data_IF_020614387600
#
_entry.id   IF_020614387600
#
_cell.length_a   1.000
_cell.length_b   1.000
_cell.length_c   1.000
_cell.angle_alpha   90.00
_cell.angle_beta   90.00
_cell.angle_gamma   90.00
#
_symmetry.space_group_name_H-M   'P 1'
#
loop_
_entity.id
_entity.type
_entity.pdbx_description
1 polymer ?
#
# COMPACT_ATOMS: atom_id res chain seq x y z
N UNK A 1 10.76 21.00 -44.47
CA UNK A 1 9.81 20.71 -44.14
C UNK A 1 10.60 19.26 -42.89
N UNK A 2 11.92 18.45 -43.39
CA UNK A 2 12.20 17.43 -42.21
C UNK A 2 12.77 18.22 -41.50
N UNK A 3 13.33 18.77 -41.44
CA UNK A 3 13.90 19.99 -39.87
C UNK A 3 12.99 20.42 -39.37
N UNK A 4 12.09 21.20 -39.89
CA UNK A 4 10.48 21.44 -38.81
C UNK A 4 9.99 20.20 -38.68
N UNK A 5 9.74 19.26 -39.15
CA UNK A 5 9.10 17.88 -38.12
C UNK A 5 9.96 17.50 -37.26
N UNK A 6 11.43 16.98 -37.37
CA UNK A 6 12.31 17.04 -36.28
C UNK A 6 12.36 17.79 -35.16
N UNK A 7 12.03 19.43 -35.36
CA UNK A 7 11.79 20.56 -34.22
C UNK A 7 10.40 19.87 -33.62
N UNK A 8 9.55 20.39 -34.60
CA UNK A 8 8.30 19.31 -33.93
C UNK A 8 8.25 18.33 -33.15
N UNK A 9 8.89 17.57 -33.37
CA UNK A 9 9.22 15.68 -32.48
C UNK A 9 9.45 16.29 -31.01
N UNK A 10 10.60 17.12 -31.20
CA UNK A 10 11.63 17.13 -30.36
C UNK A 10 10.47 18.22 -29.11
N UNK A 11 9.58 19.03 -29.61
CA UNK A 11 9.16 19.69 -28.90
C UNK A 11 8.13 18.84 -28.29
N UNK A 12 7.44 18.18 -29.28
CA UNK A 12 6.50 17.26 -28.56
C UNK A 12 7.25 16.25 -27.47
N UNK A 13 8.09 15.71 -27.93
CA UNK A 13 8.78 15.08 -26.44
C UNK A 13 9.46 15.70 -24.93
N UNK A 14 8.92 17.00 -25.69
CA UNK A 14 8.68 17.79 -23.62
C UNK A 14 7.66 17.69 -23.20
N UNK A 15 6.55 17.38 -23.52
CA UNK A 15 5.21 16.91 -23.52
C UNK A 15 4.67 15.31 -22.63
N UNK A 16 5.82 14.67 -23.61
CA UNK A 16 5.68 13.11 -22.78
C UNK A 16 7.09 13.35 -21.91
N UNK A 17 7.27 14.10 -20.96
CA UNK A 17 8.36 14.23 -20.32
C UNK A 17 8.06 14.33 -19.11
N UNK A 18 7.95 13.16 -18.32
CA UNK A 18 8.07 12.64 -16.71
C UNK A 18 8.07 13.76 -15.91
N UNK A 19 8.93 14.73 -16.23
CA UNK A 19 9.48 15.64 -15.13
C UNK A 19 8.53 16.87 -15.12
N UNK A 20 8.03 17.26 -14.31
CA UNK A 20 7.78 18.49 -13.73
C UNK A 20 8.91 19.40 -13.64
N UNK A 21 8.92 20.54 -13.40
CA UNK A 21 9.48 21.60 -12.76
C UNK A 21 9.95 21.32 -11.38
N UNK A 22 11.40 21.26 -11.26
CA UNK A 22 11.84 20.92 -9.98
C UNK A 22 12.68 22.25 -9.77
N UNK A 23 13.11 22.75 -8.20
CA UNK A 23 13.73 23.49 -7.87
C UNK A 23 15.26 23.28 -8.05
N UNK A 24 15.81 23.33 -8.90
CA UNK A 24 17.02 23.61 -9.10
C UNK A 24 18.17 24.85 -9.02
N UNK A 25 19.25 24.59 -8.33
CA UNK A 25 20.29 25.64 -7.35
C UNK A 25 20.81 26.11 -8.58
N UNK A 26 20.72 27.53 -9.19
CA UNK A 26 21.77 28.13 -9.66
C UNK A 26 23.44 28.21 -9.81
N UNK A 27 23.37 28.17 -8.48
CA UNK A 27 24.82 28.39 -8.20
C UNK A 27 25.22 27.17 -7.05
N UNK A 28 26.58 26.60 -6.61
CA UNK A 28 27.10 25.47 -6.02
C UNK A 28 27.05 26.50 -4.85
N UNK A 29 26.59 27.15 -4.23
CA UNK A 29 26.27 28.12 -2.49
C UNK A 29 25.05 28.25 -2.44
N UNK A 30 23.81 27.72 -3.23
CA UNK A 30 22.10 28.38 -3.56
C UNK A 30 22.01 27.07 -3.24
N UNK A 31 21.01 26.80 -2.27
CA UNK A 31 20.18 25.87 -1.06
C UNK A 31 18.50 25.90 -1.69
N UNK A 32 18.28 25.15 -2.19
CA UNK A 32 17.02 25.15 -2.28
C UNK A 32 16.15 25.27 -1.26
N UNK A 33 16.34 24.60 0.05
CA UNK A 33 15.15 24.87 1.08
C UNK A 33 15.21 26.23 1.58
N UNK A 34 15.94 27.49 1.23
CA UNK A 34 16.19 28.41 1.24
C UNK A 34 15.05 29.45 0.86
N UNK A 35 14.77 28.79 -0.46
CA UNK A 35 13.31 29.39 -1.45
C UNK A 35 12.16 29.55 -0.74
N UNK A 36 11.62 30.85 -1.02
CA UNK A 36 10.50 31.09 0.15
C UNK A 36 9.00 30.84 -0.84
N UNK A 37 7.87 30.60 -0.35
CA UNK A 37 6.86 30.19 -0.91
C UNK A 37 6.22 31.89 -1.84
N UNK A 38 6.66 32.88 -1.59
CA UNK A 38 6.31 34.09 -1.93
C UNK A 38 6.55 34.00 -3.08
N UNK A 39 8.09 33.73 -3.41
CA UNK A 39 9.19 33.66 -4.60
C UNK A 39 8.86 32.17 -5.38
N UNK A 40 8.06 31.21 -5.11
CA UNK A 40 7.80 30.39 -6.02
C UNK A 40 6.57 31.03 -6.36
N UNK A 41 5.44 31.25 -5.33
CA UNK A 41 4.06 32.49 -5.60
C UNK A 41 4.35 32.82 -7.36
N UNK A 42 5.66 33.98 -7.45
CA UNK A 42 5.37 35.13 -8.10
C UNK A 42 6.15 34.66 -9.42
N UNK A 43 6.79 33.25 -9.78
CA UNK A 43 7.40 32.69 -11.10
C UNK A 43 6.75 31.70 -11.49
N UNK A 44 5.49 31.05 -10.83
CA UNK A 44 4.60 30.21 -11.46
C UNK A 44 3.69 30.53 -11.93
N UNK A 45 3.05 30.06 -13.07
CA UNK A 45 1.55 30.69 -13.52
C UNK A 45 0.77 30.94 -12.80
N UNK A 46 -0.40 31.62 -12.91
CA UNK A 46 -0.99 32.32 -12.32
C UNK A 46 -2.10 31.33 -11.93
N UNK A 47 -2.73 30.34 -12.46
CA UNK A 47 -2.97 29.10 -12.36
C UNK A 47 -2.29 28.25 -11.56
N UNK A 48 -1.38 28.19 -11.27
CA UNK A 48 -0.78 27.43 -10.58
C UNK A 48 -0.47 28.11 -8.91
N UNK A 49 -0.13 29.09 -8.56
CA UNK A 49 -0.33 30.44 -7.85
C UNK A 49 -1.65 30.67 -7.29
N UNK A 50 -2.79 30.02 -7.42
CA UNK A 50 -4.21 29.99 -7.01
C UNK A 50 -4.40 28.88 -5.85
N UNK A 51 -3.17 27.75 -6.02
CA UNK A 51 -3.21 26.87 -5.43
C UNK A 51 -2.35 26.82 -3.84
N UNK A 52 -1.99 28.01 -3.87
CA UNK A 52 -1.46 28.69 -2.94
C UNK A 52 -2.66 29.40 -1.63
N UNK A 53 -3.09 28.70 -1.08
CA UNK A 53 -3.84 29.49 -0.01
C UNK A 53 -4.08 29.14 1.30
N UNK A 54 -4.57 30.11 2.41
CA UNK A 54 -4.78 29.77 3.83
C UNK A 54 -6.05 29.95 4.31
N UNK A 55 -6.80 28.95 5.10
CA UNK A 55 -8.31 28.63 5.78
C UNK A 55 -7.80 29.01 7.15
N UNK A 56 -7.95 30.19 7.84
CA UNK A 56 -8.12 30.72 9.13
C UNK A 56 -9.29 30.11 9.99
N UNK A 57 -9.39 29.20 10.73
CA UNK A 57 -10.33 28.72 11.35
C UNK A 57 -9.92 28.69 13.09
N UNK A 58 -9.80 29.27 13.69
CA UNK A 58 -8.71 29.42 15.00
C UNK A 58 -9.83 28.63 16.15
N UNK A 59 -10.95 28.62 16.10
CA UNK A 59 -12.11 28.38 16.73
C UNK A 59 -11.99 26.99 17.42
N UNK A 60 -12.03 25.82 16.36
CA UNK A 60 -12.66 24.33 16.16
C UNK A 60 -11.66 23.63 15.93
N UNK A 61 -10.25 24.26 15.75
CA UNK A 61 -9.01 23.46 16.11
C UNK A 61 -8.95 22.21 16.82
N UNK A 62 -7.33 21.50 16.82
CA UNK A 62 -6.67 21.25 15.73
C UNK A 62 -7.24 20.65 14.73
N UNK A 63 -7.05 20.84 12.81
CA UNK A 63 -7.34 20.23 11.97
C UNK A 63 -6.77 19.33 11.48
N UNK A 64 -7.47 18.33 11.04
CA UNK A 64 -6.80 17.37 10.43
C UNK A 64 -7.18 17.05 8.52
N UNK A 65 -6.60 16.85 7.50
CA UNK A 65 -7.01 17.01 6.46
C UNK A 65 -7.27 15.94 6.06
N UNK A 66 -7.66 15.66 4.83
CA UNK A 66 -8.09 14.37 3.75
C UNK A 66 -8.24 14.63 2.41
N UNK A 67 -7.72 14.24 1.58
CA UNK A 67 -7.82 14.86 -0.01
C UNK A 67 -8.36 13.26 -0.86
N UNK A 68 -9.24 13.57 -1.85
CA UNK A 68 -9.43 12.41 -2.66
C UNK A 68 -8.82 11.89 -3.44
N UNK A 69 -9.06 10.80 -3.85
CA UNK A 69 -8.35 10.22 -4.68
C UNK A 69 -7.30 10.30 -5.37
N UNK A 70 -8.35 11.19 -6.06
CA UNK A 70 -8.59 12.13 -7.77
C UNK A 70 -7.77 13.29 -7.00
N UNK A 71 -7.64 13.90 -6.08
CA UNK A 71 -7.15 15.04 -5.86
C UNK A 71 -8.10 16.18 -5.68
N UNK A 72 -9.02 16.48 -6.08
CA UNK A 72 -9.88 17.36 -6.37
C UNK A 72 -10.55 17.84 -5.00
N UNK A 73 -11.34 16.77 -4.36
CA UNK A 73 -11.82 17.45 -3.16
C UNK A 73 -10.93 17.61 -1.98
N UNK A 74 -11.05 18.60 -0.94
CA UNK A 74 -10.52 18.61 0.15
C UNK A 74 -11.40 17.95 1.46
N UNK A 75 -10.95 17.10 2.70
CA UNK A 75 -12.19 16.90 3.68
C UNK A 75 -11.41 17.55 4.61
N UNK A 76 -11.66 18.71 5.57
CA UNK A 76 -11.43 19.11 6.72
C UNK A 76 -12.11 18.91 8.19
N UNK A 77 -11.26 18.50 8.58
CA UNK A 77 -11.96 17.80 10.39
C UNK A 77 -10.97 18.81 11.22
N UNK A 78 -11.95 19.44 12.68
CA UNK A 78 -11.60 20.07 13.33
C UNK A 78 -11.51 19.24 14.75
N UNK A 79 -10.94 18.88 15.32
CA UNK A 79 -11.31 18.01 16.62
C UNK A 79 -12.14 18.39 17.40
N UNK A 80 -13.19 19.56 17.29
CA UNK A 80 -13.99 20.29 17.93
C UNK A 80 -15.22 19.76 17.25
N UNK A 81 -15.13 18.85 16.27
CA UNK A 81 -16.11 18.67 15.99
C UNK A 81 -16.73 19.77 14.48
N UNK A 82 -16.07 20.06 14.03
CA UNK A 82 -15.65 20.76 12.71
C UNK A 82 -15.66 20.15 11.78
N UNK A 83 -16.34 19.69 10.60
CA UNK A 83 -16.12 19.07 9.19
C UNK A 83 -16.58 20.06 8.25
N UNK A 84 -15.66 20.49 7.42
CA UNK A 84 -15.85 21.00 6.22
C UNK A 84 -15.51 19.97 4.78
N UNK A 85 -16.01 19.70 3.22
CA UNK A 85 -15.70 19.29 2.24
C UNK A 85 -15.90 20.46 1.06
N UNK A 86 -14.84 20.56 0.75
CA UNK A 86 -14.31 21.44 -0.37
C UNK A 86 -13.98 21.33 -1.40
N UNK A 87 -14.42 22.11 -2.99
CA UNK A 87 -14.06 21.20 -4.16
C UNK A 87 -12.56 22.84 -4.18
N UNK A 88 -11.40 22.03 -3.66
CA UNK A 88 -10.61 23.50 -3.56
C UNK A 88 -9.94 24.01 -4.87
N UNK A 89 -10.14 23.28 -5.79
CA UNK A 89 -9.54 23.91 -7.07
C UNK A 89 -10.60 25.31 -7.63
N UNK A 90 -11.77 24.70 -7.55
CA UNK A 90 -12.68 26.07 -7.59
C UNK A 90 -13.48 27.14 -6.33
N UNK A 91 -12.74 26.03 -5.37
CA UNK A 91 -13.04 26.77 -3.97
C UNK A 91 -14.45 26.86 -3.66
N UNK A 92 -15.14 25.80 -4.43
CA UNK A 92 -16.33 25.73 -3.53
C UNK A 92 -16.51 25.02 -2.28
N UNK A 93 -17.36 25.71 -1.46
CA UNK A 93 -17.67 24.51 -0.59
C UNK A 93 -18.84 23.43 -0.64
N UNK A 94 -18.60 22.22 -0.13
CA UNK A 94 -19.34 21.08 -0.53
C UNK A 94 -20.23 20.84 0.70
N UNK A 95 -19.95 20.71 2.16
CA UNK A 95 -20.47 20.63 2.82
C UNK A 95 -19.89 21.01 3.81
N UNK A 96 -20.84 21.98 5.61
CA UNK A 96 -20.26 22.66 6.61
C UNK A 96 -21.08 21.72 7.51
N UNK A 97 -20.50 21.04 8.27
CA UNK A 97 -20.85 20.49 10.04
C UNK A 97 -20.64 20.61 10.99
N UNK A 98 -21.22 21.09 12.49
CA UNK A 98 -20.61 20.86 13.37
C UNK A 98 -21.66 19.76 14.10
N UNK A 99 -20.57 18.82 14.64
CA UNK A 99 -21.10 17.34 15.31
C UNK A 99 -21.39 17.97 16.85
N UNK A 100 -20.71 18.95 17.08
CA UNK A 100 -21.03 19.07 18.71
C UNK A 100 -20.07 17.97 19.28
N UNK A 101 -19.32 17.17 18.94
CA UNK A 101 -18.31 15.81 19.77
C UNK A 101 -17.30 15.74 19.05
N UNK A 102 -15.99 15.45 19.63
CA UNK A 102 -14.97 15.32 19.40
C UNK A 102 -14.63 14.63 18.14
N UNK A 103 -14.05 14.94 16.72
CA UNK A 103 -13.32 14.09 15.84
C UNK A 103 -12.05 13.83 15.90
N UNK A 104 -12.18 12.76 15.95
CA UNK A 104 -10.06 12.29 15.93
C UNK A 104 -9.96 11.82 14.80
N UNK A 105 -10.48 11.28 13.79
CA UNK A 105 -10.22 11.27 12.20
C UNK A 105 -11.42 11.29 11.09
N UNK A 106 -10.44 11.61 9.66
CA UNK A 106 -12.03 12.04 8.95
C UNK A 106 -10.73 11.35 7.19
N UNK A 107 -11.47 10.76 6.71
CA UNK A 107 -11.18 10.05 5.63
C UNK A 107 -12.90 9.83 4.72
N UNK A 108 -11.99 10.01 3.19
CA UNK A 108 -12.55 9.94 1.91
C UNK A 108 -12.91 8.37 1.66
N UNK A 109 -14.26 8.13 1.58
CA UNK A 109 -14.39 6.33 0.84
C UNK A 109 -14.15 6.61 -0.26
N UNK A 110 -14.79 5.61 -1.23
CA UNK A 110 -14.22 5.01 -2.83
C UNK A 110 -14.46 6.42 -3.55
N UNK A 111 -15.30 7.37 -3.59
CA UNK A 111 -15.04 8.85 -4.62
C UNK A 111 -15.49 9.97 -3.15
N UNK A 112 -16.19 11.12 -3.38
CA UNK A 112 -16.20 12.03 -3.18
C UNK A 112 -17.70 12.48 -2.95
N UNK A 113 -18.64 10.94 -2.68
CA UNK A 113 -19.93 11.36 -2.18
C UNK A 113 -19.93 10.69 -0.84
N UNK A 114 -19.40 10.24 -0.51
CA UNK A 114 -18.71 9.38 0.67
C UNK A 114 -17.71 9.69 1.86
N UNK A 115 -18.05 10.11 2.92
CA UNK A 115 -16.55 10.06 3.66
C UNK A 115 -16.71 9.49 5.25
N UNK A 116 -16.04 8.87 6.08
CA UNK A 116 -15.68 8.42 7.39
C UNK A 116 -15.21 9.18 8.30
N UNK A 117 -16.16 9.90 9.37
CA UNK A 117 -15.38 10.57 10.40
C UNK A 117 -15.73 9.74 11.59
N UNK A 118 -14.32 9.59 12.59
CA UNK A 118 -14.08 9.10 13.62
C UNK A 118 -14.36 10.13 14.83
N UNK A 119 -15.62 9.80 14.96
CA UNK A 119 -16.50 10.30 16.15
C UNK A 119 -15.64 9.44 17.76
N UNK A 120 -16.38 11.30 18.64
CA UNK A 120 -15.79 10.66 20.28
C UNK A 120 -16.14 8.86 20.51
N UNK A 121 -17.27 8.59 20.59
CA UNK A 121 -17.60 6.89 20.35
C UNK A 121 -17.48 6.22 19.45
N UNK A 122 -17.87 6.21 18.20
CA UNK A 122 -18.72 5.68 17.12
C UNK A 122 -18.15 6.52 16.06
N UNK A 123 -17.89 5.62 14.92
CA UNK A 123 -17.69 6.02 13.43
C UNK A 123 -18.72 6.37 12.50
N UNK A 124 -19.15 7.14 12.37
CA UNK A 124 -19.95 7.59 11.20
C UNK A 124 -19.81 7.68 9.61
N UNK A 125 -20.60 7.38 8.66
CA UNK A 125 -20.43 7.58 7.33
C UNK A 125 -21.50 8.15 6.87
N UNK A 126 -21.18 9.97 6.27
CA UNK A 126 -22.01 10.83 5.67
C UNK A 126 -21.78 11.01 4.33
N UNK A 127 -22.93 11.37 3.77
CA UNK A 127 -23.03 11.78 2.23
C UNK A 127 -22.43 13.28 1.71
N UNK A 128 -22.11 13.55 0.72
CA UNK A 128 -21.14 14.82 0.55
C UNK A 128 -22.15 15.68 0.70
N UNK A 129 -23.49 16.32 1.10
CA UNK A 129 -24.50 16.67 1.80
C UNK A 129 -24.50 16.73 3.08
N UNK A 130 -23.83 16.18 4.07
CA UNK A 130 -23.16 16.28 5.16
C UNK A 130 -24.53 15.17 6.04
N UNK A 131 -25.41 14.41 5.43
CA UNK A 131 -26.60 13.55 5.88
C UNK A 131 -26.06 12.65 6.41
N UNK A 132 -26.20 12.09 7.89
CA UNK A 132 -25.71 10.94 7.87
C UNK A 132 -26.54 9.50 7.45
N UNK A 133 -25.29 8.62 7.07
CA UNK A 133 -25.99 7.28 6.28
C UNK A 133 -26.34 6.43 7.06
N UNK A 134 -25.36 6.17 7.65
CA UNK A 134 -24.46 4.69 8.43
C UNK A 134 -23.74 5.35 10.05
N UNK A 135 -24.39 4.90 11.26
CA UNK A 135 -23.27 4.63 12.09
C UNK A 135 -22.93 3.32 12.57
N UNK A 136 -21.30 3.08 12.63
CA UNK A 136 -20.75 2.32 13.03
C UNK A 136 -20.52 1.53 13.85
N UNK A 137 -21.45 0.74 14.88
CA UNK A 137 -21.22 0.68 16.20
C UNK A 137 -20.59 -0.21 16.75
N UNK A 138 -20.05 -1.35 15.95
CA UNK A 138 -18.50 -1.97 16.21
C UNK A 138 -17.63 -1.46 16.69
N UNK A 139 -17.44 0.03 15.46
CA UNK A 139 -16.03 0.77 15.67
C UNK A 139 -16.03 1.90 16.73
N UNK A 140 -15.85 1.41 18.11
CA UNK A 140 -15.90 1.90 18.99
C UNK A 140 -14.54 2.45 19.47
N UNK A 141 -14.74 3.89 19.50
CA UNK A 141 -13.09 4.58 20.16
C UNK A 141 -12.03 4.91 18.81
N UNK A 142 -12.50 5.09 17.70
CA UNK A 142 -11.45 5.10 16.66
C UNK A 142 -10.75 5.98 16.82
N UNK A 143 -9.09 5.51 16.93
CA UNK A 143 -8.64 6.84 16.60
C UNK A 143 -7.28 6.89 14.95
N UNK A 144 -7.35 5.92 14.65
CA UNK A 144 -7.44 6.12 13.17
C UNK A 144 -7.63 5.28 11.82
N UNK A 145 -8.40 5.84 11.02
CA UNK A 145 -8.74 5.06 9.83
C UNK A 145 -7.65 5.65 8.48
N UNK A 146 -7.80 3.95 7.77
CA UNK A 146 -7.52 4.23 6.47
C UNK A 146 -8.57 3.37 5.36
N UNK A 147 -8.86 3.87 3.89
CA UNK A 147 -9.65 3.50 3.59
C UNK A 147 -8.90 2.81 1.96
N UNK A 148 -9.18 1.27 1.97
CA UNK A 148 -8.56 0.54 1.00
C UNK A 148 -9.95 -0.08 -0.39
N UNK A 149 -9.24 1.68 -1.33
CA UNK A 149 -9.75 1.20 -2.49
C UNK A 149 -10.18 0.01 -3.32
N UNK A 150 -9.54 -0.76 -3.56
CA UNK A 150 -9.15 -1.62 -4.60
C UNK A 150 -10.40 -2.80 -3.54
N UNK A 151 -10.18 -2.78 -2.70
CA UNK A 151 -11.25 -4.01 -1.74
C UNK A 151 -12.59 -3.00 -0.89
N UNK A 152 -12.70 -2.42 -1.43
CA UNK A 152 -13.57 -1.50 -0.70
C UNK A 152 -13.37 -1.68 0.81
N UNK A 153 -12.61 -1.92 1.66
CA UNK A 153 -12.31 -1.90 2.94
C UNK A 153 -12.22 -0.28 3.68
N UNK A 154 -13.12 -0.38 4.75
CA UNK A 154 -12.34 0.56 5.72
C UNK A 154 -11.93 -0.15 6.96
N UNK A 155 -10.27 0.33 7.11
CA UNK A 155 -9.64 -0.41 8.05
C UNK A 155 -9.89 0.74 8.75
N UNK A 156 -10.57 0.35 9.99
CA UNK A 156 -9.94 1.16 11.37
C UNK A 156 -9.19 0.56 12.94
N UNK A 157 -8.87 1.64 13.51
CA UNK A 157 -7.87 0.96 14.79
C UNK A 157 -8.29 1.86 15.76
N UNK A 158 -9.00 1.69 16.61
CA UNK A 158 -9.77 1.73 18.39
C UNK A 158 -8.10 2.50 19.37
N UNK A 159 -8.75 3.14 20.27
CA UNK A 159 -7.89 2.96 21.75
C UNK A 159 -7.18 1.66 22.46
N UNK A 160 -8.06 1.28 22.19
CA UNK A 160 -7.97 -0.76 22.48
C UNK A 160 -7.12 -1.20 22.05
N UNK A 161 -6.56 -0.88 20.66
CA UNK A 161 -5.71 -1.51 20.03
C UNK A 161 -6.53 -2.73 18.77
N UNK A 162 -7.98 -3.07 18.69
CA UNK A 162 -8.17 -3.73 18.16
C UNK A 162 -8.43 -2.78 16.24
N UNK A 163 -7.74 -3.65 15.30
CA UNK A 163 -7.78 -3.42 13.73
C UNK A 163 -9.40 -3.91 13.73
N UNK A 164 -9.67 -3.19 12.78
CA UNK A 164 -11.23 -3.80 12.36
C UNK A 164 -11.40 -3.92 11.11
N UNK A 165 -11.89 -4.25 10.04
CA UNK A 165 -11.81 -4.32 8.84
C UNK A 165 -13.52 -4.42 8.40
N UNK A 166 -14.27 -3.35 7.77
CA UNK A 166 -15.28 -3.10 7.35
C UNK A 166 -15.71 -2.73 6.06
N UNK A 167 -16.34 -4.20 5.33
CA UNK A 167 -16.75 -3.54 3.61
C UNK A 167 -17.58 -2.36 3.52
N UNK A 168 -17.40 -1.46 2.92
CA UNK A 168 -18.49 0.00 2.69
C UNK A 168 -19.25 -0.40 1.79
N UNK A 169 -19.29 -1.61 0.61
CA UNK A 169 -19.85 -2.21 -0.28
C UNK A 169 -21.23 -2.78 0.07
N UNK A 170 -21.12 -3.91 1.29
CA UNK A 170 -22.34 -4.65 2.10
C UNK A 170 -22.16 -4.17 3.54
N UNK A 171 -21.58 -3.52 4.09
CA UNK A 171 -21.80 -2.66 5.02
C UNK A 171 -21.51 -3.54 6.37
N UNK A 172 -20.85 -5.07 5.89
CA UNK A 172 -20.55 -6.21 6.96
C UNK A 172 -18.94 -5.57 7.52
N UNK A 173 -18.80 -6.32 8.69
CA UNK A 173 -17.46 -6.43 9.16
C UNK A 173 -16.95 -7.48 8.71
N UNK A 174 -15.58 -7.58 8.23
CA UNK A 174 -14.81 -9.08 7.81
C UNK A 174 -14.47 -9.74 9.02
N UNK A 175 -13.58 -8.73 9.53
CA UNK A 175 -12.68 -9.35 10.47
C UNK A 175 -12.46 -8.26 11.73
N UNK A 176 -12.31 -8.93 12.70
CA UNK A 176 -11.78 -8.13 14.14
C UNK A 176 -10.35 -8.69 14.64
N UNK A 177 -9.23 -7.81 15.18
CA UNK A 177 -7.93 -8.12 15.33
C UNK A 177 -7.92 -7.44 16.53
N UNK A 178 -7.15 -8.09 17.28
CA UNK A 178 -6.51 -7.33 18.32
C UNK A 178 -4.93 -7.37 18.38
N UNK A 179 -4.73 -6.45 18.55
CA UNK A 179 -3.17 -6.42 18.41
C UNK A 179 -2.61 -6.41 19.44
N UNK A 180 -2.69 -6.18 20.87
CA UNK A 180 -1.86 -6.87 21.53
C UNK A 180 -1.12 -6.43 22.36
N UNK A 181 -0.63 -5.03 21.76
CA UNK A 181 0.49 -3.59 21.32
C UNK A 181 0.16 -2.73 21.91
N UNK A 182 -0.99 -2.42 22.39
CA UNK A 182 -1.83 -1.18 23.41
C UNK A 182 -2.15 -0.30 22.61
N UNK A 183 -2.10 1.30 22.81
CA UNK A 183 -2.61 1.86 21.70
C UNK A 183 -2.29 2.14 20.66
N UNK A 184 -2.21 2.59 19.42
CA UNK A 184 -1.58 2.38 18.06
C UNK A 184 -1.29 3.96 18.03
N UNK A 185 -0.39 4.24 17.65
CA UNK A 185 0.41 5.52 17.26
C UNK A 185 0.62 5.90 16.03
N UNK A 186 0.31 5.54 14.85
CA UNK A 186 0.71 5.96 13.43
C UNK A 186 -0.27 4.86 12.94
N UNK A 187 -0.66 5.02 12.07
CA UNK A 187 -1.02 4.05 10.87
C UNK A 187 -1.30 4.36 9.65
N UNK A 188 -1.45 3.49 8.34
CA UNK A 188 -1.08 3.45 7.30
C UNK A 188 -1.08 2.38 6.36
N UNK A 189 -2.21 2.71 4.99
CA UNK A 189 -2.29 1.49 4.42
C UNK A 189 -0.79 1.29 3.52
N UNK A 190 -0.37 0.14 3.42
CA UNK A 190 0.52 0.24 1.83
C UNK A 190 -0.48 0.11 0.31
N UNK A 191 0.00 1.50 -0.55
CA UNK A 191 -1.14 1.52 -1.78
C UNK A 191 -0.71 0.34 -2.48
N UNK A 192 0.84 -0.27 -2.72
CA UNK A 192 0.34 -1.51 -3.47
C UNK A 192 -0.11 -3.07 -3.12
N UNK A 193 -0.07 -3.19 -2.02
CA UNK A 193 -0.20 -5.00 -1.87
C UNK A 193 -1.70 -4.59 -0.44
N UNK A 194 -2.31 -3.35 -0.44
CA UNK A 194 -3.07 -2.85 0.71
C UNK A 194 -2.61 -3.42 2.48
N UNK A 195 -1.89 -3.75 2.54
CA UNK A 195 -1.35 -4.49 3.85
C UNK A 195 -1.52 -3.11 4.90
N UNK A 196 -1.99 -3.26 5.97
CA UNK A 196 -2.05 -1.83 7.15
C UNK A 196 -0.96 -1.86 7.98
N UNK A 197 0.19 -1.34 7.81
CA UNK A 197 1.13 -0.93 9.03
C UNK A 197 0.69 -0.11 10.16
N UNK A 198 0.91 -1.06 10.85
CA UNK A 198 0.45 0.14 12.86
C UNK A 198 1.45 -0.39 13.31
N UNK A 199 2.04 1.72 13.83
CA UNK A 199 2.85 1.90 14.70
C UNK A 199 2.31 1.90 16.23
N UNK A 200 3.32 1.45 17.23
CA UNK A 200 3.20 1.49 18.60
C UNK A 200 3.74 2.13 19.58
N UNK A 201 3.27 1.78 20.47
CA UNK A 201 3.58 3.28 22.08
C UNK A 201 5.77 2.10 21.98
N UNK A 202 5.35 1.30 21.85
CA UNK A 202 6.62 0.59 22.49
C UNK A 202 7.74 0.83 21.35
N UNK A 203 7.60 1.55 20.07
CA UNK A 203 8.44 1.41 18.92
C UNK A 203 8.37 0.91 17.82
N UNK A 204 7.47 -0.24 18.01
CA UNK A 204 7.63 -1.45 16.96
C UNK A 204 6.36 -0.73 16.26
N UNK A 205 6.71 -1.80 14.86
CA UNK A 205 5.87 -1.46 13.61
C UNK A 205 5.06 -3.29 13.12
N UNK A 206 4.12 -3.33 12.69
CA UNK A 206 3.26 -4.59 12.68
C UNK A 206 2.63 -4.11 11.49
N UNK A 207 3.17 -5.23 10.79
CA UNK A 207 2.03 -5.48 9.38
C UNK A 207 0.87 -6.36 9.23
N UNK A 208 -0.33 -5.87 8.83
CA UNK A 208 -1.50 -6.90 9.04
C UNK A 208 -2.29 -6.99 8.10
N UNK A 209 -2.80 -8.11 7.25
CA UNK A 209 -3.96 -8.35 6.77
C UNK A 209 -5.04 -9.60 7.34
N UNK A 210 -6.07 -9.11 6.71
CA UNK A 210 -7.27 -9.47 7.09
C UNK A 210 -7.24 -11.10 7.39
N UNK A 211 -6.10 -11.76 6.40
CA UNK A 211 -6.42 -13.16 6.32
C UNK A 211 -6.00 -14.02 7.73
N UNK A 212 -4.73 -13.15 8.34
CA UNK A 212 -4.32 -13.76 9.45
C UNK A 212 -4.55 -13.08 10.81
N UNK A 213 -4.71 -14.08 11.54
CA UNK A 213 -5.04 -13.52 13.16
C UNK A 213 -3.79 -13.09 14.04
N UNK A 214 -2.80 -13.16 13.14
CA UNK A 214 -1.21 -12.51 13.35
C UNK A 214 -0.72 -11.85 12.89
N UNK A 215 -0.06 -11.04 13.76
CA UNK A 215 0.45 -9.63 12.41
C UNK A 215 1.72 -10.34 11.97
N UNK A 216 1.83 -10.16 10.55
CA UNK A 216 2.47 -11.14 9.13
C UNK A 216 3.98 -10.95 9.74
N UNK A 217 4.46 -9.42 9.77
CA UNK A 217 5.81 -9.16 9.96
C UNK A 217 5.51 -8.11 11.42
N UNK A 218 6.69 -8.32 12.56
CA UNK A 218 6.91 -7.10 13.79
C UNK A 218 8.24 -6.95 13.70
N UNK A 219 8.71 -5.71 13.60
CA UNK A 219 9.99 -5.32 13.44
C UNK A 219 9.73 -3.91 14.21
N UNK A 220 11.09 -3.81 14.85
CA UNK A 220 11.29 -2.61 15.88
C UNK A 220 12.21 -1.76 15.01
N UNK A 221 11.17 -0.52 14.85
CA UNK A 221 11.62 0.37 14.57
C UNK A 221 12.27 1.93 15.15
N UNK A 222 11.69 1.82 16.51
CA UNK A 222 12.56 3.12 16.84
C UNK A 222 12.60 2.50 18.52
N UNK A 223 13.35 2.93 19.04
CA UNK A 223 13.09 2.93 20.16
C UNK A 223 12.50 3.95 21.76
N UNK A 224 11.55 4.81 20.64
CA UNK A 224 10.22 4.65 21.63
C UNK A 224 9.39 4.68 20.49
N UNK A 225 7.88 5.37 21.19
CA UNK A 225 6.45 5.73 20.16
C UNK A 225 6.98 5.70 18.86
N UNK A 226 6.93 4.98 17.74
CA UNK A 226 6.75 5.55 16.76
C UNK A 226 5.73 6.71 16.34
N UNK A 227 5.67 8.20 15.82
CA UNK A 227 4.81 8.87 15.68
C UNK A 227 4.17 9.31 14.29
N UNK A 228 4.99 8.44 13.44
CA UNK A 228 4.35 8.91 12.16
C UNK A 228 5.13 8.01 11.03
N UNK A 229 4.36 7.07 10.27
CA UNK A 229 4.80 6.58 9.18
C UNK A 229 4.49 7.18 7.74
N UNK A 230 5.10 6.99 6.64
CA UNK A 230 4.47 7.05 5.47
C UNK A 230 4.90 5.70 4.61
N UNK A 231 4.38 5.14 3.11
CA UNK A 231 4.44 4.52 2.93
C UNK A 231 4.84 4.92 1.05
N UNK A 232 5.69 4.22 0.38
CA UNK A 232 5.67 4.91 -0.54
C UNK A 232 4.93 3.98 -1.98
N UNK A 233 3.93 4.78 -2.58
CA UNK A 233 3.12 4.00 -3.84
C UNK A 233 3.60 2.66 -4.68
N UNK A 234 4.52 2.70 -4.66
CA UNK A 234 5.19 1.20 -5.10
C UNK A 234 4.96 0.20 -4.29
N UNK A 235 4.92 0.65 -2.64
CA UNK A 235 5.09 -0.26 -1.42
C UNK A 235 6.25 -0.74 -1.41
N UNK A 236 7.34 -0.27 -1.88
CA UNK A 236 8.84 -0.84 -1.47
C UNK A 236 9.48 -0.31 -0.52
N UNK A 237 9.15 0.65 -0.21
CA UNK A 237 10.09 2.12 1.22
C UNK A 237 8.91 2.54 2.08
N UNK A 238 9.14 2.56 3.02
CA UNK A 238 8.63 3.01 4.18
C UNK A 238 9.46 3.86 5.06
N UNK A 239 8.98 5.32 5.48
CA UNK A 239 9.63 6.29 6.46
C UNK A 239 8.92 6.44 7.62
N UNK A 240 9.65 6.06 7.78
CA UNK A 240 8.96 6.38 10.27
C UNK A 240 9.83 7.29 10.82
N UNK A 241 9.26 7.81 12.14
CA UNK A 241 9.83 8.70 12.62
C UNK A 241 9.10 8.41 14.42
N UNK A 242 10.04 8.78 15.37
CA UNK A 242 9.63 8.11 16.52
C UNK A 242 9.97 9.36 17.39
N UNK A 243 9.55 8.78 18.98
CA UNK A 243 9.91 9.79 19.39
C UNK A 243 11.72 10.01 19.98
N UNK A 244 12.58 9.23 19.57
CA UNK A 244 13.65 9.25 19.80
C UNK A 244 14.21 10.26 18.64
N UNK A 245 13.62 10.88 18.10
CA UNK A 245 14.28 12.15 17.45
C UNK A 245 14.85 11.31 15.81
N UNK A 246 14.47 10.62 15.57
CA UNK A 246 14.90 9.93 14.54
C UNK A 246 14.00 9.67 13.50
N UNK A 247 14.60 9.99 11.82
CA UNK A 247 13.59 9.29 11.31
C UNK A 247 14.11 8.46 10.37
N UNK A 248 13.57 6.74 10.10
CA UNK A 248 14.39 5.75 9.74
C UNK A 248 13.39 5.56 8.65
N UNK A 249 14.54 5.22 6.75
CA UNK A 249 13.88 4.90 5.76
C UNK A 249 14.25 3.39 5.76
N UNK A 250 13.13 2.39 5.54
CA UNK A 250 13.02 0.98 5.51
C UNK A 250 12.81 0.52 4.17
N UNK A 251 13.43 -0.85 3.77
CA UNK A 251 12.68 -1.59 2.92
C UNK A 251 12.27 -2.30 3.45
N UNK A 252 10.71 -2.10 2.62
CA UNK A 252 9.66 -3.09 3.15
C UNK A 252 9.81 -4.17 2.63
N UNK A 253 10.38 -4.99 1.45
CA UNK A 253 10.76 -5.78 0.79
C UNK A 253 11.83 -7.06 1.48
N UNK A 254 12.82 -6.27 1.85
CA UNK A 254 13.95 -6.52 3.06
C UNK A 254 13.65 -6.41 4.33
N UNK A 255 13.18 -5.58 4.74
CA UNK A 255 12.97 -5.26 6.13
C UNK A 255 14.31 -5.06 6.83
N UNK A 256 14.48 -4.59 6.08
CA UNK A 256 15.74 -3.85 6.26
C UNK A 256 15.89 -1.80 6.74
N UNK A 257 16.55 -1.73 7.57
CA UNK A 257 16.95 -0.28 7.74
C UNK A 257 17.61 0.27 6.64
N UNK A 258 17.38 1.51 5.71
CA UNK A 258 18.35 1.67 4.83
C UNK A 258 19.01 2.92 5.18
N UNK A 259 18.26 3.67 5.60
CA UNK A 259 19.05 5.02 6.30
C UNK A 259 18.57 5.99 7.48
N UNK A 260 18.94 6.19 7.83
CA UNK A 260 18.90 6.86 9.80
C UNK A 260 19.23 8.25 9.50
N UNK A 261 18.08 9.15 9.69
CA UNK A 261 18.35 10.88 10.01
C UNK A 261 17.96 11.50 11.51
N UNK A 262 18.58 12.33 11.79
CA UNK A 262 18.15 12.87 13.10
C UNK A 262 17.65 14.19 12.71
N UNK A 263 16.19 14.12 13.64
CA UNK A 263 15.07 15.11 13.91
C UNK A 263 15.98 16.57 14.52
N UNK A 264 15.21 17.49 14.67
CA UNK A 264 15.22 18.30 15.73
C UNK A 264 14.34 18.48 16.85
N UNK A 265 13.39 17.92 16.00
CA UNK A 265 11.92 17.32 17.50
C UNK A 265 11.56 16.65 16.91
N UNK A 266 10.69 15.91 17.56
CA UNK A 266 9.75 14.20 17.21
C UNK A 266 9.02 14.45 16.05
N UNK A 267 8.59 13.61 14.90
CA UNK A 267 8.50 14.14 13.97
C UNK A 267 6.58 13.84 14.17
N UNK A 268 5.91 15.08 13.59
CA UNK A 268 3.97 14.76 14.10
C UNK A 268 3.89 13.95 13.07
N UNK A 269 3.99 14.15 11.92
CA UNK A 269 3.02 13.62 10.63
C UNK A 269 4.29 13.61 9.57
N UNK A 270 3.95 12.73 8.76
CA UNK A 270 4.71 12.00 7.64
C UNK A 270 3.65 11.36 6.65
N UNK A 271 4.01 12.26 5.58
CA UNK A 271 3.47 12.19 3.88
C UNK A 271 4.66 11.90 2.80
N UNK A 272 4.59 10.34 1.99
CA UNK A 272 4.98 10.55 0.55
C UNK A 272 4.05 10.91 -0.57
N UNK A 273 5.12 11.67 -1.36
CA UNK A 273 3.99 12.18 -2.93
C UNK A 273 4.47 10.91 -3.73
N UNK A 274 3.94 11.20 -5.09
CA UNK A 274 4.09 10.56 -5.87
C UNK A 274 5.16 10.31 -6.69
N UNK A 275 5.77 11.21 -6.80
CA UNK A 275 7.39 11.37 -6.93
C UNK A 275 8.47 11.03 -6.20
N UNK A 276 7.98 10.72 -4.99
CA UNK A 276 8.99 10.39 -3.75
C UNK A 276 9.84 11.39 -2.57
N UNK A 277 9.30 12.34 -3.26
CA UNK A 277 9.52 13.23 -2.14
C UNK A 277 8.82 13.64 -1.04
N UNK A 278 9.72 13.03 0.66
CA UNK A 278 9.18 12.73 1.93
C UNK A 278 8.96 14.16 2.47
N UNK A 279 7.62 14.82 3.08
CA UNK A 279 7.41 15.46 3.94
C UNK A 279 7.26 15.00 5.07
N UNK A 280 8.27 15.72 5.88
CA UNK A 280 8.06 15.93 7.64
C UNK A 280 8.07 16.86 7.94
N UNK A 281 6.67 16.80 9.06
CA UNK A 281 6.51 17.77 9.56
C UNK A 281 7.00 17.66 11.33
N UNK A 282 7.23 18.83 12.04
CA UNK A 282 7.77 18.87 13.60
C UNK A 282 7.08 19.96 13.95
N UNK A 283 6.63 20.25 15.26
CA UNK A 283 6.12 21.44 15.92
C UNK A 283 5.64 22.51 15.24
N UNK A 284 5.99 23.33 14.48
CA UNK A 284 5.68 24.58 13.66
C UNK A 284 6.15 24.47 12.11
N UNK A 285 7.08 23.98 12.06
CA UNK A 285 7.98 23.40 10.81
C UNK A 285 7.91 22.40 9.77
N UNK A 286 7.39 22.54 8.76
CA UNK A 286 7.78 20.85 7.84
C UNK A 286 9.15 21.68 6.81
N UNK A 287 10.15 20.15 6.59
CA UNK A 287 11.06 20.30 5.63
C UNK A 287 10.33 18.70 4.59
N UNK A 288 11.16 19.19 3.29
CA UNK A 288 10.76 18.12 2.62
C UNK A 288 12.11 17.78 1.75
N UNK A 289 12.62 16.42 1.47
CA UNK A 289 13.07 15.85 1.40
C UNK A 289 12.96 15.08 -0.32
N UNK A 290 14.35 15.34 -0.55
CA UNK A 290 14.26 14.61 -2.07
C UNK A 290 15.38 13.43 -2.19
N UNK A 291 15.45 12.13 -2.83
CA UNK A 291 15.92 11.31 -3.22
C UNK A 291 16.44 10.80 -2.05
N UNK A 292 15.53 10.17 -0.86
CA UNK A 292 15.76 9.34 0.20
C UNK A 292 15.92 8.10 0.08
N UNK A 293 15.13 7.58 -1.40
CA UNK A 293 15.10 6.17 -1.71
C UNK A 293 16.11 5.50 -2.68
N UNK A 294 16.84 7.04 -3.39
CA UNK A 294 17.62 6.64 -4.38
C UNK A 294 19.32 5.24 -3.77
N UNK A 295 19.04 4.15 -4.49
CA UNK A 295 20.10 3.67 -3.96
C UNK A 295 20.79 3.58 -5.27
N UNK A 296 21.69 4.87 -5.29
CA UNK A 296 23.50 4.57 -6.35
C UNK A 296 24.08 3.69 -5.36
N UNK A 297 24.65 2.50 -6.12
CA UNK A 297 25.03 1.28 -5.18
C UNK A 297 27.16 1.42 -4.80
N UNK A 298 27.42 2.32 -5.07
CA UNK A 298 28.89 2.73 -5.05
C UNK A 298 29.18 4.24 -3.74
N UNK A 299 28.25 5.17 -3.83
CA UNK A 299 27.84 6.35 -3.35
C UNK A 299 26.64 6.39 -2.28
N UNK A 300 27.04 5.37 -0.94
CA UNK A 300 25.75 5.49 -0.12
C UNK A 300 26.01 7.01 0.63
N UNK A 301 26.13 8.35 0.04
CA UNK A 301 25.85 9.68 0.35
C UNK A 301 24.35 9.53 0.86
N UNK A 302 24.14 9.88 2.30
CA UNK A 302 22.86 10.44 2.73
C UNK A 302 22.80 11.92 2.21
N UNK A 303 21.41 11.98 2.13
CA UNK A 303 21.21 13.51 1.43
C UNK A 303 20.92 14.32 2.87
N UNK A 304 22.66 15.64 2.36
CA UNK A 304 22.54 16.18 3.44
C UNK A 304 21.63 17.61 3.98
N UNK A 305 20.80 17.72 3.00
CA UNK A 305 20.01 18.85 2.87
C UNK A 305 18.66 18.45 2.52
N UNK A 306 17.43 19.07 3.28
CA UNK A 306 16.23 18.88 2.42
C UNK A 306 16.24 19.67 1.37
N UNK A 307 14.97 19.44 0.58
CA UNK A 307 14.68 20.14 -1.01
C UNK A 307 14.12 21.43 -0.65
N UNK A 308 13.20 21.04 0.12
CA UNK A 308 12.58 22.63 0.70
C UNK A 308 12.09 22.62 2.12
N UNK A 309 12.02 23.84 2.91
CA UNK A 309 11.68 23.42 4.12
C UNK A 309 10.45 25.06 4.06
N UNK A 310 9.69 24.38 5.00
CA UNK A 310 8.28 25.61 5.27
C UNK A 310 8.14 25.96 6.55
N UNK A 311 7.72 27.04 7.16
CA UNK A 311 7.90 27.08 8.60
C UNK A 311 6.49 27.87 8.30
N UNK A 312 5.68 27.49 8.98
CA UNK A 312 4.00 28.54 9.89
C UNK A 312 4.55 29.23 10.72
N UNK A 313 3.71 30.22 10.57
CA UNK A 313 3.86 31.87 11.51
C UNK A 313 3.32 30.91 13.22
N UNK A 314 4.29 30.44 13.70
CA UNK A 314 4.38 29.80 14.69
C UNK A 314 3.14 28.66 15.29
N UNK A 315 2.57 28.27 14.24
CA UNK A 315 1.58 27.52 14.09
C UNK A 315 1.79 26.26 14.29
N UNK A 316 1.18 25.32 15.61
CA UNK A 316 1.48 24.00 15.48
C UNK A 316 0.51 22.98 14.53
N UNK A 317 1.75 22.17 13.54
CA UNK A 317 1.59 21.34 12.67
C UNK A 317 0.63 20.02 13.15
N UNK A 318 -0.74 19.73 12.89
CA UNK A 318 -0.95 18.20 13.67
C UNK A 318 -0.87 17.03 11.83
N UNK A 319 -1.07 17.30 11.14
CA UNK A 319 -1.03 16.38 9.92
C UNK A 319 -0.65 17.18 8.59
N UNK A 320 0.16 16.43 7.77
CA UNK A 320 0.11 16.90 6.30
C UNK A 320 -0.62 15.42 5.73
N UNK A 321 -0.43 16.29 4.32
CA UNK A 321 -0.89 15.43 3.59
C UNK A 321 -0.89 15.99 1.73
N UNK A 322 0.52 15.09 0.75
CA UNK A 322 -0.03 15.67 -0.06
C UNK A 322 -1.03 15.41 -1.17
N UNK A 323 -1.31 16.23 -1.98
CA UNK A 323 -2.31 16.32 -3.22
C UNK A 323 -2.10 15.55 -3.79
N UNK A 324 -2.84 14.46 -4.53
CA UNK A 324 -2.57 13.70 -6.11
C UNK A 324 -2.37 14.40 -6.46
N UNK A 325 -2.13 14.42 -7.79
CA UNK A 325 -1.62 14.61 -9.38
C UNK A 325 -1.23 15.97 -9.34
N UNK A 326 -0.66 16.71 -8.21
CA UNK A 326 -0.85 18.21 -8.02
C UNK A 326 0.46 18.62 -7.35
N UNK A 327 1.18 19.48 -7.38
CA UNK A 327 2.67 20.40 -6.48
C UNK A 327 2.30 20.81 -5.46
N UNK A 328 1.14 20.14 -4.64
CA UNK A 328 0.70 20.80 -3.32
C UNK A 328 0.82 20.02 -2.30
N UNK A 329 1.40 20.46 -1.03
CA UNK A 329 1.22 19.61 0.12
C UNK A 329 0.04 20.39 0.49
N UNK A 330 -0.82 20.51 1.41
CA UNK A 330 -1.72 20.20 2.46
C UNK A 330 -1.17 20.09 3.72
N UNK A 331 -0.61 21.30 4.73
CA UNK A 331 -0.43 21.45 6.25
C UNK A 331 -1.87 21.33 6.95
N UNK A 332 -2.03 21.04 7.45
CA UNK A 332 -3.21 21.01 8.78
C UNK A 332 -3.00 21.41 10.24
N UNK A 333 -3.18 22.60 10.49
CA UNK A 333 -2.62 22.77 11.75
C UNK A 333 -3.65 23.67 13.15
N UNK A 334 -3.07 23.96 13.99
CA UNK A 334 -4.11 24.54 15.20
C UNK A 334 -5.31 25.45 14.91
N UNK A 335 -4.93 26.30 13.67
CA UNK A 335 -5.36 27.94 13.40
C UNK A 335 -6.26 27.05 12.20
N UNK A 336 -6.02 26.35 11.71
CA UNK A 336 -6.35 25.86 10.24
C UNK A 336 -5.68 24.90 9.21
N UNK A 337 -6.03 25.62 7.98
CA UNK A 337 -5.40 24.61 6.87
C UNK A 337 -4.63 25.88 6.11
N UNK A 338 -3.42 25.64 5.22
CA UNK A 338 -2.36 25.90 4.52
C UNK A 338 -1.94 25.01 3.47
N UNK A 339 -2.20 25.24 2.16
CA UNK A 339 -2.16 24.71 1.19
C UNK A 339 -0.68 25.39 0.80
N UNK A 340 0.52 24.16 0.09
CA UNK A 340 1.69 24.95 0.08
C UNK A 340 2.10 24.58 -1.15
N UNK A 341 3.05 25.09 -2.50
CA UNK A 341 3.50 24.93 -3.77
C UNK A 341 5.03 24.29 -3.37
N UNK A 342 4.77 23.09 -3.87
CA UNK A 342 5.71 22.42 -4.21
C UNK A 342 6.11 21.82 -5.04
N UNK A 343 7.09 22.18 -5.82
CA UNK A 343 7.24 22.01 -7.66
C UNK A 343 8.21 20.84 -7.53
N UNK A 344 7.76 19.85 -8.51
CA UNK A 344 7.87 18.31 -8.61
C UNK A 344 7.56 17.43 -7.65
N UNK A 345 6.29 17.69 -6.62
CA UNK A 345 5.54 16.76 -6.08
C UNK A 345 4.94 15.85 -6.63
N UNK A 346 3.86 16.44 -7.55
CA UNK A 346 2.65 15.55 -8.77
C UNK A 346 3.05 14.96 -9.48
N UNK A 347 2.90 13.99 -10.06
CA UNK A 347 2.56 13.13 -11.07
C UNK A 347 1.82 13.73 -12.16
N UNK A 348 2.37 14.54 -13.57
CA UNK A 348 1.46 15.23 -14.65
C UNK A 348 0.85 14.58 -15.31
N UNK A 349 1.44 12.97 -15.49
CA UNK A 349 0.29 12.35 -16.40
C UNK A 349 -0.11 10.74 -15.38
N UNK A 350 -1.14 11.08 -15.33
CA UNK A 350 -2.76 10.08 -14.96
C UNK A 350 -2.74 8.98 -15.49
N UNK A 351 -2.99 7.72 -15.23
CA UNK A 351 -3.63 7.25 -16.06
C UNK A 351 -5.50 7.18 -15.88
N UNK A 352 -6.03 7.67 -17.46
CA UNK A 352 -7.26 7.84 -16.86
C UNK A 352 -8.41 6.73 -17.02
N UNK A 353 -7.82 5.83 -17.12
CA UNK A 353 -8.74 4.52 -16.80
C UNK A 353 -8.59 4.06 -15.34
N UNK A 354 -7.36 4.53 -14.68
CA UNK A 354 -8.00 3.91 -13.08
C UNK A 354 -7.78 5.17 -12.44
N UNK A 355 -7.82 6.54 -12.64
CA UNK A 355 -8.08 7.34 -12.04
C UNK A 355 -7.89 9.07 -12.97
N UNK A 356 -9.43 9.75 -13.07
CA UNK A 356 -9.29 10.43 -13.86
C UNK A 356 -9.53 11.95 -12.96
N UNK A 357 -8.37 12.72 -12.55
CA UNK A 357 -8.76 14.06 -12.14
C UNK A 357 -9.93 14.93 -12.53
N UNK A 358 -9.91 14.68 -13.76
CA UNK A 358 -10.78 16.07 -14.42
C UNK A 358 -12.35 14.65 -14.55
N UNK A 359 -12.85 14.22 -14.08
CA UNK A 359 -13.88 12.87 -14.50
C UNK A 359 -15.20 14.45 -14.48
N UNK A 360 -16.29 13.70 -15.26
CA UNK A 360 -17.36 14.19 -15.02
C UNK A 360 -18.31 13.52 -14.59
N UNK A 361 -19.67 13.64 -14.02
CA UNK A 361 -20.33 12.88 -13.07
C UNK A 361 -20.54 11.70 -13.88
N UNK A 362 -21.09 11.47 -15.36
CA UNK A 362 -21.58 9.98 -15.89
C UNK A 362 -19.91 9.30 -16.42
N UNK A 363 -19.08 9.78 -16.23
CA UNK A 363 -17.85 8.90 -16.17
C UNK A 363 -17.37 8.32 -14.24
N UNK A 364 -17.52 9.03 -13.36
CA UNK A 364 -17.66 8.95 -12.22
C UNK A 364 -18.52 7.90 -11.91
N UNK A 365 -19.92 7.66 -12.19
CA UNK A 365 -20.90 6.42 -12.05
C UNK A 365 -20.36 4.99 -12.87
N UNK A 366 -19.49 5.35 -14.14
CA UNK A 366 -19.27 4.21 -14.65
C UNK A 366 -17.79 4.05 -13.94
N UNK A 367 -16.90 4.79 -13.57
CA UNK A 367 -16.16 4.27 -12.87
C UNK A 367 -16.75 3.49 -11.58
N UNK A 368 -17.20 4.16 -10.81
CA UNK A 368 -17.93 3.24 -9.44
C UNK A 368 -18.25 2.22 -10.09
N UNK A 369 -18.77 1.97 -10.91
CA UNK A 369 -20.04 0.45 -11.20
C UNK A 369 -18.82 0.08 -11.78
N UNK A 370 -17.45 0.42 -12.42
CA UNK A 370 -16.74 -0.81 -12.80
C UNK A 370 -15.67 -1.58 -11.63
N UNK A 371 -15.63 -0.32 -10.31
CA UNK A 371 -14.68 -0.20 -9.61
C UNK A 371 -15.26 -1.32 -8.42
N UNK A 372 -16.62 -1.73 -8.63
CA UNK A 372 -17.15 -2.25 -7.56
C UNK A 372 -17.37 -3.96 -8.65
N UNK A 373 -17.47 -4.20 -9.96
CA UNK A 373 -17.33 -4.99 -10.71
C UNK A 373 -16.14 -5.85 -10.34
N UNK A 374 -15.05 -4.97 -10.21
CA UNK A 374 -13.20 -5.08 -10.76
C UNK A 374 -13.38 -4.69 -8.67
N UNK A 375 -13.84 -5.41 -7.73
CA UNK A 375 -13.61 -5.47 -6.88
C UNK A 375 -13.12 -6.85 -6.43
N UNK A 376 -11.41 -6.57 -5.04
CA UNK A 376 -10.80 -7.51 -4.89
C UNK A 376 -11.70 -8.47 -3.47
N UNK A 377 -11.63 -9.50 -3.29
CA UNK A 377 -11.89 -10.19 -2.06
C UNK A 377 -10.28 -9.80 -1.28
N UNK A 378 -10.53 -9.71 0.22
CA UNK A 378 -10.24 -9.37 1.21
C UNK A 378 -9.04 -10.60 1.05
N UNK A 379 -9.43 -11.73 1.05
CA UNK A 379 -8.42 -12.77 0.86
C UNK A 379 -7.25 -12.67 0.22
N UNK A 380 -7.15 -12.12 -0.94
CA UNK A 380 -6.44 -11.44 -1.97
C UNK A 380 -5.67 -10.86 -1.15
N UNK A 381 -5.58 -10.41 0.25
CA UNK A 381 -4.50 -9.65 0.71
C UNK A 381 -3.60 -10.15 1.42
N UNK A 382 -1.81 -10.30 0.34
CA UNK A 382 -0.70 -10.68 0.86
C UNK A 382 0.18 -9.86 0.59
N UNK A 383 1.58 -10.10 1.27
CA UNK A 383 2.72 -9.32 1.08
C UNK A 383 3.19 -9.62 -0.49
N UNK A 384 2.69 -10.32 -1.01
CA UNK A 384 3.02 -10.66 -2.63
C UNK A 384 1.97 -10.71 -3.32
N UNK A 385 1.46 -9.12 -3.73
CA UNK A 385 -0.09 -9.48 -4.51
C UNK A 385 0.46 -10.17 -6.02
N UNK A 386 1.59 -10.20 -6.37
CA UNK A 386 1.85 -10.97 -7.50
C UNK A 386 1.70 -12.19 -7.93
N UNK A 387 2.29 -12.99 -6.42
CA UNK A 387 1.74 -14.27 -6.13
C UNK A 387 0.38 -14.77 -7.11
N UNK A 388 -0.41 -14.29 -6.80
CA UNK A 388 -2.04 -14.70 -7.65
C UNK A 388 -1.88 -14.49 -9.01
N UNK A 389 -0.82 -14.31 -9.87
CA UNK A 389 -0.73 -14.29 -11.31
C UNK A 389 0.59 -15.37 -11.25
N UNK A 390 1.47 -15.47 -10.94
CA UNK A 390 2.49 -16.34 -10.92
C UNK A 390 2.29 -17.58 -11.09
N UNK A 391 3.05 -18.27 -12.08
CA UNK A 391 2.57 -19.72 -12.71
C UNK A 391 3.10 -20.32 -11.32
N UNK A 392 2.35 -21.45 -10.67
CA UNK A 392 3.06 -21.77 -9.50
C UNK A 392 4.14 -22.99 -9.97
N UNK A 393 5.50 -22.78 -8.97
CA UNK A 393 6.43 -23.39 -10.05
C UNK A 393 6.15 -25.00 -9.30
N UNK A 394 5.85 -26.05 -9.98
CA UNK A 394 5.88 -27.18 -9.68
C UNK A 394 6.92 -28.01 -8.86
N UNK A 395 6.42 -28.59 -8.06
CA UNK A 395 7.57 -29.16 -6.86
C UNK A 395 8.91 -29.71 -6.83
N UNK A 396 9.71 -30.02 -6.61
CA UNK A 396 10.80 -30.42 -6.68
C UNK A 396 10.54 -31.91 -7.03
N UNK A 397 9.48 -32.47 -6.34
CA UNK A 397 9.16 -34.09 -6.68
C UNK A 397 8.35 -34.01 -8.32
N UNK A 398 7.68 -32.92 -8.35
CA UNK A 398 6.85 -32.79 -9.76
C UNK A 398 7.33 -32.90 -10.87
N UNK A 399 8.56 -31.94 -10.58
CA UNK A 399 10.04 -31.75 -11.64
C UNK A 399 10.68 -33.25 -11.85
N UNK A 400 10.90 -33.42 -10.63
CA UNK A 400 12.09 -34.97 -11.11
C UNK A 400 11.28 -36.04 -11.34
N UNK A 401 9.70 -36.18 -11.20
CA UNK A 401 8.62 -36.82 -12.23
C UNK A 401 8.62 -36.50 -13.38
N UNK A 402 8.96 -35.14 -13.84
CA UNK A 402 8.46 -34.67 -15.45
C UNK A 402 9.82 -35.35 -16.22
N UNK A 403 10.90 -35.16 -15.31
CA UNK A 403 12.44 -35.06 -15.47
C UNK A 403 12.69 -36.94 -15.93
N UNK A 404 12.11 -37.65 -15.23
CA UNK A 404 12.22 -39.21 -15.29
C UNK A 404 11.15 -39.43 -16.37
N UNK A 405 9.72 -39.03 -16.66
CA UNK A 405 9.22 -39.43 -17.98
C UNK A 405 10.13 -39.07 -19.71
N UNK A 406 10.75 -37.89 -19.16
CA UNK A 406 11.47 -37.27 -20.48
C UNK A 406 13.00 -38.16 -20.53
N UNK A 407 13.29 -38.59 -19.68
CA UNK A 407 14.66 -39.95 -19.68
C UNK A 407 14.34 -40.70 -20.82
N UNK A 408 15.53 -40.64 -21.53
CA UNK A 408 15.19 -40.90 -22.43
C UNK A 408 15.63 -43.18 -22.25
N UNK A 409 14.70 -43.77 -22.70
CA UNK A 409 14.72 -45.29 -22.58
C UNK A 409 16.45 -45.67 -22.27
N UNK A 410 17.31 -45.47 -23.06
CA UNK A 410 18.65 -45.55 -23.17
C UNK A 410 19.21 -45.83 -22.27
N UNK A 411 19.47 -44.66 -21.19
CA UNK A 411 19.85 -44.22 -19.59
C UNK A 411 19.97 -44.76 -18.66
N UNK A 412 18.47 -45.78 -18.75
CA UNK A 412 18.18 -46.73 -17.76
C UNK A 412 19.15 -48.42 -18.22
N UNK A 413 19.13 -48.07 -19.29
CA UNK A 413 19.45 -49.94 -20.13
C UNK A 413 21.17 -49.48 -19.86
N UNK A 414 21.49 -48.32 -20.24
CA UNK A 414 23.09 -47.89 -19.80
C UNK A 414 23.56 -48.45 -18.50
N UNK A 415 22.70 -47.73 -17.52
CA UNK A 415 23.38 -48.42 -16.27
C UNK A 415 23.19 -49.45 -15.58
N UNK A 416 22.26 -50.19 -15.89
CA UNK A 416 21.85 -51.55 -15.95
C UNK A 416 23.10 -52.65 -17.08
N UNK A 417 23.31 -52.01 -18.24
CA UNK A 417 24.61 -52.75 -18.23
C UNK A 417 25.46 -53.04 -18.33
N UNK A 418 26.11 -51.77 -17.23
CA UNK A 418 26.88 -51.41 -16.68
C UNK A 418 27.63 -52.24 -15.44
N UNK A 419 26.08 -52.83 -15.06
CA UNK A 419 26.22 -53.71 -13.93
C UNK A 419 26.39 -55.26 -13.71
N UNK A 420 27.06 -55.63 -14.62
CA UNK A 420 27.44 -56.94 -15.03
C UNK A 420 26.73 -57.86 -16.31
N UNK A 421 27.58 -58.03 -16.38
CA UNK A 421 27.32 -59.43 -17.85
C UNK A 421 27.11 -60.42 -17.56
N UNK A 422 26.31 -60.92 -15.98
CA UNK A 422 25.89 -62.33 -15.91
C UNK A 422 25.33 -62.82 -16.01
N UNK A 423 24.55 -64.18 -15.80
CA UNK A 423 23.98 -65.16 -16.04
C UNK A 423 22.40 -64.20 -15.03
N UNK A 424 22.59 -63.72 -13.94
CA UNK A 424 21.71 -63.14 -13.27
C UNK A 424 21.85 -61.50 -13.14
N UNK A 425 22.21 -60.94 -14.49
CA UNK A 425 22.37 -59.45 -14.39
C UNK A 425 20.74 -58.78 -13.82
N UNK A 426 20.95 -57.49 -13.22
CA UNK A 426 19.62 -56.83 -12.46
C UNK A 426 18.52 -56.75 -13.74
N UNK A 427 18.92 -56.57 -15.09
CA UNK A 427 17.79 -56.25 -16.20
C UNK A 427 17.06 -57.98 -16.06
N UNK A 428 18.08 -58.87 -16.35
CA UNK A 428 16.78 -60.32 -16.57
C UNK A 428 16.47 -60.64 -15.22
N UNK A 429 17.06 -59.74 -14.20
CA UNK A 429 16.25 -60.07 -12.98
C UNK A 429 14.76 -59.47 -13.00
N UNK A 430 14.67 -58.41 -13.00
CA UNK A 430 13.49 -57.47 -13.28
C UNK A 430 12.69 -57.54 -14.11
N UNK A 431 13.12 -58.50 -15.66
CA UNK A 431 12.33 -59.20 -16.64
C UNK A 431 11.28 -60.42 -16.37
N UNK A 432 12.06 -61.03 -15.12
CA UNK A 432 11.52 -62.44 -14.41
C UNK A 432 10.59 -61.79 -13.34
N UNK A 433 10.57 -60.75 -12.76
CA UNK A 433 9.90 -60.17 -11.71
C UNK A 433 8.83 -59.76 -12.31
N UNK A 434 8.64 -59.63 -13.35
CA UNK A 434 7.28 -58.79 -14.48
C UNK A 434 6.92 -59.53 -15.53
N UNK A 435 7.16 -61.21 -15.07
CA UNK A 435 6.70 -61.68 -16.12
C UNK A 435 7.05 -61.66 -18.08
N UNK A 436 7.64 -60.79 -18.28
CA UNK A 436 7.86 -60.57 -19.46
C UNK A 436 9.26 -61.34 -20.24
N UNK A 437 8.94 -61.80 -21.81
CA UNK A 437 9.96 -62.76 -22.00
C UNK A 437 10.85 -62.33 -22.86
N UNK A 438 10.58 -61.34 -23.92
CA UNK A 438 11.72 -60.49 -24.56
C UNK A 438 11.52 -59.09 -25.17
N UNK A 439 10.79 -58.70 -24.61
CA UNK A 439 10.98 -56.64 -24.62
C UNK A 439 10.80 -56.22 -23.47
N UNK A 440 11.11 -55.31 -23.34
CA UNK A 440 11.02 -54.56 -22.33
C UNK A 440 10.69 -53.11 -22.35
N UNK A 441 9.76 -52.61 -22.61
CA UNK A 441 8.98 -51.20 -23.17
C UNK A 441 9.18 -50.67 -21.01
N UNK A 442 10.71 -49.63 -21.53
CA UNK A 442 11.11 -49.10 -20.39
C UNK A 442 9.79 -47.93 -20.19
N UNK A 443 9.90 -47.27 -21.33
CA UNK A 443 8.64 -46.04 -20.87
C UNK A 443 6.89 -46.31 -20.32
N UNK A 444 6.89 -47.74 -21.13
CA UNK A 444 5.39 -47.84 -20.24
C UNK A 444 5.19 -48.25 -18.71
N UNK A 445 7.01 -49.35 -18.28
CA UNK A 445 7.56 -49.35 -16.89
C UNK A 445 7.23 -47.98 -16.14
N UNK A 446 7.97 -47.10 -16.58
CA UNK A 446 8.14 -45.61 -15.69
C UNK A 446 6.61 -45.12 -15.60
N UNK A 447 5.73 -45.12 -16.33
CA UNK A 447 4.19 -44.75 -16.30
C UNK A 447 3.61 -45.71 -15.05
N UNK A 448 3.79 -46.64 -15.46
CA UNK A 448 2.90 -47.75 -14.34
C UNK A 448 3.42 -47.31 -13.09
N UNK A 449 5.10 -47.24 -13.04
CA UNK A 449 5.41 -47.03 -11.40
C UNK A 449 4.88 -45.57 -11.23
N UNK A 450 4.78 -44.62 -11.80
CA UNK A 450 4.13 -43.30 -11.37
C UNK A 450 2.52 -42.74 -11.11
N UNK A 451 2.24 -44.30 -11.94
CA UNK A 451 0.89 -44.37 -11.84
C UNK A 451 0.51 -45.17 -10.46
N UNK A 452 0.98 -45.87 -9.87
CA UNK A 452 0.92 -46.70 -8.66
C UNK A 452 1.43 -45.81 -7.71
N UNK A 453 2.50 -45.16 -7.75
CA UNK A 453 3.23 -44.03 -7.02
C UNK A 453 1.86 -42.86 -6.82
N UNK A 454 1.40 -42.15 -7.77
CA UNK A 454 -0.09 -41.16 -7.66
C UNK A 454 -0.95 -41.92 -6.91
N UNK A 455 -1.42 -43.32 -7.10
CA UNK A 455 -2.90 -44.01 -6.98
C UNK A 455 -2.46 -44.07 -5.14
N UNK A 456 -1.32 -44.60 -4.63
CA UNK A 456 -0.53 -44.53 -3.52
C UNK A 456 -1.00 -43.21 -2.67
N UNK A 457 -0.33 -42.07 -3.08
CA UNK A 457 -0.52 -40.92 -2.73
C UNK A 457 -2.12 -40.11 -2.78
N UNK A 458 -2.80 -40.48 -3.36
CA UNK A 458 -4.42 -40.20 -3.43
C UNK A 458 -4.93 -40.73 -2.43
N UNK A 459 -4.60 -41.93 -1.97
CA UNK A 459 -5.39 -43.09 -0.83
C UNK A 459 -4.79 -42.39 0.38
N UNK A 460 -3.26 -41.88 0.53
CA UNK A 460 -3.00 -41.41 1.72
C UNK A 460 -3.27 -40.14 2.01
N UNK A 461 -3.65 -39.70 0.83
CA UNK A 461 -4.37 -37.83 1.40
C UNK A 461 -5.78 -37.93 1.58
N UNK A 462 -6.28 -39.28 1.04
CA UNK A 462 -8.02 -39.24 0.92
C UNK A 462 -8.37 -39.82 3.03
N UNK A 463 -7.17 -40.34 3.20
CA UNK A 463 -7.05 -41.09 4.34
C UNK A 463 -6.83 -39.69 5.79
N UNK A 464 -5.74 -39.26 5.22
CA UNK A 464 -5.60 -37.81 5.95
C UNK A 464 -6.92 -36.53 5.97
N UNK A 465 -7.75 -36.65 4.57
CA UNK A 465 -8.58 -36.37 4.73
C UNK A 465 -10.08 -36.68 5.67
N UNK A 466 -10.17 -38.03 5.44
CA UNK A 466 -10.74 -38.51 6.60
C UNK A 466 -10.72 -38.94 7.59
N UNK A 467 -9.70 -38.80 8.42
CA UNK A 467 -9.23 -38.02 9.88
C UNK A 467 -9.46 -36.70 10.01
N UNK A 468 -9.32 -35.71 9.20
CA UNK A 468 -9.96 -34.39 9.66
C UNK A 468 -10.95 -34.29 9.55
N UNK A 469 -11.92 -35.21 9.17
CA UNK A 469 -13.49 -34.86 8.70
C UNK A 469 -14.23 -34.94 9.83
N UNK A 470 -13.85 -36.44 10.76
CA UNK A 470 -14.60 -37.00 11.88
C UNK A 470 -15.77 -37.71 10.95
N UNK A 471 -16.12 -38.71 11.76
CA UNK A 471 -16.95 -39.61 11.59
C UNK A 471 -18.26 -39.91 10.36
N UNK A 472 -18.98 -38.26 10.85
CA UNK A 472 -20.04 -37.71 9.98
C UNK A 472 -19.81 -37.18 8.76
N UNK A 473 -18.47 -36.21 8.28
CA UNK A 473 -18.58 -35.89 7.48
C UNK A 473 -17.63 -36.35 6.31
N UNK A 474 -16.93 -37.34 7.17
CA UNK A 474 -16.30 -38.46 5.95
C UNK A 474 -16.63 -39.33 5.04
N UNK A 475 -18.46 -39.58 5.23
CA UNK A 475 -19.20 -40.44 4.01
C UNK A 475 -18.92 -39.41 2.62
N UNK A 476 -18.93 -37.67 3.05
CA UNK A 476 -19.05 -36.77 1.63
C UNK A 476 -17.81 -36.75 0.78
N UNK A 477 -17.12 -37.58 1.46
CA UNK A 477 -15.69 -37.04 0.76
C UNK A 477 -16.40 -38.26 -0.58
N UNK A 478 -16.80 -38.31 -1.54
CA UNK A 478 -16.78 -38.31 -2.99
C UNK A 478 -15.23 -39.18 -3.37
N UNK A 479 -15.96 -40.11 -3.58
CA UNK A 479 -14.98 -41.29 -4.51
C UNK A 479 -15.19 -40.93 -5.84
N UNK A 480 -14.18 -40.05 -6.22
CA UNK A 480 -13.98 -39.41 -7.33
C UNK A 480 -12.84 -40.69 -8.16
N UNK A 481 -13.37 -41.78 -8.58
CA UNK A 481 -12.98 -42.75 -9.22
C UNK A 481 -12.71 -42.55 -10.65
#
# INVERSE_FOLDING_TARGET
>A
EYKQAAIRAKDAEVLLEYQSGLLEPEGPLERTYKVRQDEIVNEVSIEAAKKKFELKLTELGPYTASYTRNGRDLLLAGKKGHIATMDWRDGKLGCELQLMETVRDATWLHNNLTFAVAQKKYTYIYDHNGVELHRLDKHIEVRHMEFLPFHFLLATIGNAGHLKYTDTSTGQMVVELPTKLGTPTAFRQNPHNAIIHVGHQNGTVTLWSPNSTTPLVKMLAHKGPVRSMAIDREGRYMVSTGSDLKMAVWDIRMFKEVNKYFLRQPGSSLDISEKNLTAVSWGTQTSIWQGLFDKNAEDQTKVQSPYMAWGGEGQRIERIRWCPYEDTLGVSHNEGFTSVIVPGAGEANFDSLEINPYENKKQRQETEVRSLLNKLQPGMISLDPDFVGNVDLASHETKMQEKDLDRKPEDKLDELKNRGRGRNSALRRLQRKRGMKNVVDERRMRIDDLRKKQKTREEDRAEVQKEKLGPALSRFVTRYT
#
